data_IF_630946569965
#
_entry.id   IF_630946569965
#
_cell.length_a   1.000
_cell.length_b   1.000
_cell.length_c   1.000
_cell.angle_alpha   90.00
_cell.angle_beta   90.00
_cell.angle_gamma   90.00
#
_symmetry.space_group_name_H-M   'P 1'
#
loop_
_entity.id
_entity.type
_entity.pdbx_description
1 polymer ?
#
# COMPACT_ATOMS: atom_id res chain seq x y z
N UNK A 1 -58.22 6.50 25.66
CA UNK A 1 -57.71 4.93 25.32
C UNK A 1 -56.29 5.14 23.89
N UNK A 2 -57.58 5.04 22.54
CA UNK A 2 -56.84 5.30 21.05
C UNK A 2 -55.85 5.84 21.11
N UNK A 3 -55.69 7.53 21.35
CA UNK A 3 -54.78 8.27 20.97
C UNK A 3 -53.59 8.43 22.04
N UNK A 4 -53.47 7.50 22.95
CA UNK A 4 -52.27 7.06 23.63
C UNK A 4 -51.53 6.58 23.37
N UNK A 5 -52.25 4.96 22.67
CA UNK A 5 -51.49 4.35 21.57
C UNK A 5 -50.88 5.39 20.33
N UNK A 6 -51.64 5.57 20.09
CA UNK A 6 -51.53 5.93 18.19
C UNK A 6 -49.98 7.13 18.84
N UNK A 7 -49.74 7.57 19.69
CA UNK A 7 -48.95 8.74 20.13
C UNK A 7 -47.37 7.74 20.47
N UNK A 8 -47.67 6.73 21.22
CA UNK A 8 -46.96 6.18 21.78
C UNK A 8 -46.13 5.29 20.24
N UNK A 9 -46.98 4.84 19.82
CA UNK A 9 -46.47 4.18 18.44
C UNK A 9 -45.77 5.12 17.49
N UNK A 10 -46.29 6.25 17.58
CA UNK A 10 -45.44 7.16 16.65
C UNK A 10 -43.96 7.62 17.35
N UNK A 11 -44.16 7.75 18.14
CA UNK A 11 -42.83 7.97 19.48
C UNK A 11 -41.78 6.98 19.01
N UNK A 12 -42.42 5.23 19.09
CA UNK A 12 -41.78 4.20 19.33
C UNK A 12 -40.98 4.13 17.61
N UNK A 13 -41.92 4.36 16.62
CA UNK A 13 -41.45 3.89 15.23
C UNK A 13 -40.61 5.35 15.02
N UNK A 14 -40.20 6.53 15.81
CA UNK A 14 -39.51 7.71 15.28
C UNK A 14 -38.03 7.24 15.90
N UNK A 15 -38.00 6.61 17.12
CA UNK A 15 -37.11 6.41 18.02
C UNK A 15 -35.78 4.95 17.52
N UNK A 16 -37.37 4.00 16.83
CA UNK A 16 -36.38 2.93 16.27
C UNK A 16 -36.01 3.02 14.94
N UNK A 17 -36.58 4.12 14.06
CA UNK A 17 -35.73 4.39 12.89
C UNK A 17 -35.28 5.19 13.32
N UNK A 18 -34.91 6.25 14.10
CA UNK A 18 -33.60 6.77 14.46
C UNK A 18 -32.37 5.86 15.03
N UNK A 19 -32.56 5.05 16.25
CA UNK A 19 -31.31 3.90 16.18
C UNK A 19 -31.28 3.10 15.10
N UNK A 20 -32.09 2.38 14.39
CA UNK A 20 -31.32 1.66 12.96
C UNK A 20 -30.79 2.37 12.16
N UNK A 21 -30.87 4.26 11.64
CA UNK A 21 -30.10 4.96 10.90
C UNK A 21 -28.87 5.29 11.80
N UNK A 22 -28.97 5.25 13.17
CA UNK A 22 -27.44 5.71 13.80
C UNK A 22 -26.47 4.25 13.99
N UNK A 23 -27.03 2.93 14.19
CA UNK A 23 -26.79 1.80 13.66
C UNK A 23 -25.75 1.53 12.28
N UNK A 24 -26.59 1.89 11.17
CA UNK A 24 -26.14 1.70 9.90
C UNK A 24 -24.65 3.07 9.70
N UNK A 25 -24.94 4.27 9.93
CA UNK A 25 -23.92 5.18 9.97
C UNK A 25 -22.90 4.81 10.89
N UNK A 26 -22.82 4.43 12.32
CA UNK A 26 -21.75 4.24 12.63
C UNK A 26 -20.65 2.97 12.40
N UNK A 27 -21.95 1.89 11.41
CA UNK A 27 -20.73 1.05 10.94
C UNK A 27 -19.99 1.86 9.45
N UNK A 28 -20.87 2.57 8.63
CA UNK A 28 -20.29 2.59 7.86
C UNK A 28 -19.42 3.85 7.80
N UNK A 29 -19.25 4.55 9.38
CA UNK A 29 -18.27 5.84 9.36
C UNK A 29 -16.97 4.54 10.43
N UNK A 30 -16.94 3.24 11.23
CA UNK A 30 -16.12 2.87 11.22
C UNK A 30 -15.35 1.96 10.32
N UNK A 31 -15.83 1.55 8.93
CA UNK A 31 -15.36 1.05 7.91
C UNK A 31 -14.58 2.28 6.82
N UNK A 32 -14.96 3.53 6.75
CA UNK A 32 -14.26 4.17 6.48
C UNK A 32 -12.98 5.08 7.15
N UNK A 33 -13.26 4.77 8.45
CA UNK A 33 -12.37 5.18 9.33
C UNK A 33 -10.96 4.07 9.18
N UNK A 34 -11.40 2.65 8.91
CA UNK A 34 -9.93 2.10 8.81
C UNK A 34 -9.55 1.71 7.53
N UNK A 35 -10.31 2.21 6.54
CA UNK A 35 -9.61 2.38 5.15
C UNK A 35 -8.74 3.50 5.02
N UNK A 36 -9.37 5.03 5.79
CA UNK A 36 -8.72 6.07 5.89
C UNK A 36 -7.13 5.68 6.54
N UNK A 37 -7.51 4.76 7.76
CA UNK A 37 -6.20 4.43 8.52
C UNK A 37 -4.92 3.73 7.38
N UNK A 38 -5.70 2.64 7.01
CA UNK A 38 -4.97 2.00 5.91
C UNK A 38 -4.26 2.80 4.74
N UNK A 39 -5.03 3.55 4.22
CA UNK A 39 -4.78 4.83 3.36
C UNK A 39 -3.27 5.64 3.89
N UNK A 40 -3.37 6.02 5.15
CA UNK A 40 -2.74 6.42 5.46
C UNK A 40 -1.11 6.06 6.26
N UNK A 41 -1.60 4.73 6.62
CA UNK A 41 -0.34 3.96 6.55
C UNK A 41 0.48 4.03 5.72
N UNK A 42 -0.09 4.14 4.29
CA UNK A 42 0.65 3.25 3.03
C UNK A 42 1.44 4.76 2.23
N UNK A 43 0.38 5.71 3.06
CA UNK A 43 0.84 7.33 2.22
C UNK A 43 2.34 7.66 3.36
N UNK A 44 2.85 7.24 4.30
CA UNK A 44 3.63 7.54 5.25
C UNK A 44 5.06 6.37 4.71
N UNK A 45 4.07 5.26 4.59
CA UNK A 45 5.50 4.20 4.26
C UNK A 45 6.00 4.70 2.72
N UNK A 46 4.98 5.43 1.68
CA UNK A 46 5.26 5.91 0.30
C UNK A 46 6.56 7.15 0.32
N UNK A 47 5.93 8.20 1.91
CA UNK A 47 6.77 9.31 2.01
C UNK A 47 7.77 8.95 2.66
N UNK A 48 8.50 8.27 3.41
CA UNK A 48 9.77 7.73 3.87
C UNK A 48 10.31 6.82 2.62
N UNK A 49 10.02 6.24 1.77
CA UNK A 49 10.87 5.67 0.63
C UNK A 49 10.96 7.02 -0.45
N UNK A 50 10.00 8.02 -0.32
CA UNK A 50 10.39 8.97 -1.40
C UNK A 50 11.85 9.75 -0.85
N UNK A 51 11.75 10.31 0.69
CA UNK A 51 12.78 10.67 0.84
C UNK A 51 13.82 9.77 1.19
N UNK A 52 13.98 8.33 0.99
CA UNK A 52 15.33 7.72 0.86
C UNK A 52 15.61 7.48 -0.62
N UNK A 53 14.78 7.66 -1.42
CA UNK A 53 14.99 7.75 -3.13
C UNK A 53 15.38 9.45 -3.01
N UNK A 54 14.77 10.68 -2.34
CA UNK A 54 15.83 11.48 -2.38
C UNK A 54 17.10 11.75 -2.01
N UNK A 55 17.05 11.28 -0.58
CA UNK A 55 18.48 11.54 -0.38
C UNK A 55 19.49 10.37 -1.36
N UNK A 56 19.58 9.81 -1.83
CA UNK A 56 20.03 8.79 -2.80
C UNK A 56 20.64 9.46 -4.16
N UNK A 57 19.22 10.45 -4.55
CA UNK A 57 19.35 10.70 -5.81
C UNK A 57 20.57 11.84 -5.65
N UNK A 58 19.88 12.90 -4.83
CA UNK A 58 21.29 13.83 -4.64
C UNK A 58 22.56 13.43 -4.50
N UNK A 59 23.20 12.31 -4.19
CA UNK A 59 24.26 11.43 -4.30
C UNK A 59 24.67 11.15 -6.18
N UNK A 60 23.80 10.88 -6.73
CA UNK A 60 23.80 10.26 -7.82
C UNK A 60 24.47 11.41 -8.77
N UNK A 61 25.29 12.22 -8.88
CA UNK A 61 25.62 12.46 -10.15
C UNK A 61 25.41 12.30 -11.49
N UNK A 62 24.52 12.11 -12.24
CA UNK A 62 23.88 11.69 -13.64
C UNK A 62 24.09 13.21 -15.10
N UNK A 63 25.16 13.99 -14.52
CA UNK A 63 25.35 14.91 -14.99
C UNK A 63 26.19 14.31 -16.76
N UNK A 64 26.33 14.70 -17.66
CA UNK A 64 27.67 14.29 -18.75
C UNK A 64 28.56 14.41 -18.26
N UNK A 65 29.17 13.01 -18.49
CA UNK A 65 30.31 12.51 -17.96
C UNK A 65 31.93 12.85 -19.15
N UNK A 66 31.42 13.72 -20.02
CA UNK A 66 32.49 13.70 -20.69
C UNK A 66 33.66 13.68 -20.91
N UNK A 67 34.43 14.35 -19.64
CA UNK A 67 35.74 14.12 -18.88
C UNK A 67 35.82 13.80 -17.92
N UNK A 68 35.05 12.52 -17.40
CA UNK A 68 35.14 11.87 -16.11
C UNK A 68 36.41 10.63 -16.64
N UNK A 69 37.35 10.42 -15.33
CA UNK A 69 37.72 9.28 -15.63
C UNK A 69 37.54 7.35 -16.63
N UNK A 70 37.29 6.86 -17.64
CA UNK A 70 36.94 5.93 -17.60
C UNK A 70 36.96 5.14 -17.00
N UNK A 71 37.97 4.70 -16.05
CA UNK A 71 38.82 3.35 -15.78
C UNK A 71 37.72 3.70 -14.41
N UNK A 72 37.48 4.78 -13.49
CA UNK A 72 36.70 4.86 -12.58
C UNK A 72 35.27 4.70 -13.10
N UNK A 73 34.59 5.20 -14.43
CA UNK A 73 33.09 4.66 -14.56
C UNK A 73 32.78 3.51 -15.09
N UNK A 74 34.08 2.85 -15.86
CA UNK A 74 33.99 0.81 -15.46
C UNK A 74 33.84 0.57 -14.63
N UNK A 75 34.64 0.52 -13.43
CA UNK A 75 34.48 0.07 -12.25
C UNK A 75 32.89 0.23 -11.63
N UNK A 76 32.36 1.05 -11.93
CA UNK A 76 31.26 1.68 -11.30
C UNK A 76 30.09 1.09 -12.00
N UNK A 77 30.50 0.95 -13.51
CA UNK A 77 28.96 -0.19 -14.01
C UNK A 77 29.30 -1.34 -13.39
N UNK A 78 30.51 -2.14 -13.58
CA UNK A 78 31.02 -3.49 -13.19
C UNK A 78 30.07 -3.64 -11.69
N UNK A 79 30.55 -2.53 -10.74
CA UNK A 79 29.89 -2.62 -9.31
C UNK A 79 28.12 -2.70 -9.98
N UNK A 80 27.63 -2.11 -10.64
CA UNK A 80 26.20 -2.21 -10.80
C UNK A 80 25.94 -3.26 -11.80
N UNK A 81 26.31 -3.92 -12.42
CA UNK A 81 26.18 -5.50 -13.18
C UNK A 81 26.27 -6.56 -12.26
N UNK A 82 27.01 -6.52 -10.74
CA UNK A 82 27.33 -7.25 -10.14
C UNK A 82 26.15 -7.55 -9.26
N UNK A 83 25.45 -5.96 -8.43
CA UNK A 83 24.58 -6.12 -7.85
C UNK A 83 23.24 -6.24 -8.65
N UNK A 84 23.17 -6.08 -10.00
CA UNK A 84 21.75 -6.38 -10.72
C UNK A 84 22.02 -8.10 -11.33
N UNK A 85 22.86 -8.69 -11.12
CA UNK A 85 23.18 -10.09 -11.20
C UNK A 85 22.46 -10.93 -10.29
N UNK A 86 22.91 -10.46 -8.97
CA UNK A 86 22.27 -11.02 -7.48
C UNK A 86 20.83 -10.76 -7.33
N UNK A 87 20.22 -9.46 -7.84
CA UNK A 87 18.76 -9.13 -8.42
C UNK A 87 17.95 -10.37 -9.05
N UNK A 88 18.77 -10.46 -10.61
CA UNK A 88 18.36 -11.52 -11.55
C UNK A 88 18.45 -13.31 -10.73
N UNK A 89 19.02 -13.17 -9.88
CA UNK A 89 19.25 -14.69 -9.49
C UNK A 89 17.98 -14.95 -8.11
N UNK A 90 17.68 -13.83 -7.24
CA UNK A 90 16.46 -13.82 -6.67
C UNK A 90 15.40 -13.84 -7.23
N UNK A 91 15.45 -13.17 -8.19
CA UNK A 91 14.01 -13.22 -8.88
C UNK A 91 13.75 -14.60 -9.65
N UNK A 92 14.57 -15.12 -10.45
CA UNK A 92 14.57 -16.56 -10.86
C UNK A 92 14.15 -17.52 -9.95
N UNK A 93 15.04 -17.53 -8.97
CA UNK A 93 14.41 -18.26 -7.58
C UNK A 93 13.08 -18.55 -7.16
N UNK A 94 12.77 -16.62 -7.35
CA UNK A 94 10.94 -17.06 -7.02
C UNK A 94 9.69 -17.25 -8.11
N UNK A 95 10.71 -17.23 -9.74
CA UNK A 95 10.30 -17.43 -10.62
C UNK A 95 10.21 -18.96 -10.60
N UNK A 96 10.90 -19.99 -9.78
CA UNK A 96 10.99 -21.63 -10.08
C UNK A 96 10.07 -21.78 -8.68
N UNK A 97 10.20 -21.33 -7.79
CA UNK A 97 9.48 -21.81 -6.70
C UNK A 97 7.92 -21.66 -6.86
N UNK A 98 7.43 -20.10 -7.79
CA UNK A 98 6.18 -20.05 -8.27
C UNK A 98 5.74 -21.25 -8.80
N UNK A 99 6.70 -21.60 -10.05
CA UNK A 99 6.24 -22.57 -11.05
C UNK A 99 5.81 -23.72 -10.66
N UNK A 100 7.16 -24.36 -9.03
CA UNK A 100 7.16 -25.22 -8.94
C UNK A 100 6.09 -25.80 -8.03
N UNK A 101 4.78 -24.70 -6.82
CA UNK A 101 4.21 -24.71 -6.27
C UNK A 101 2.82 -25.16 -7.58
N UNK A 102 2.51 -24.04 -8.57
CA UNK A 102 1.52 -24.13 -9.50
C UNK A 102 1.66 -25.57 -10.06
N UNK A 103 2.66 -26.37 -10.17
CA UNK A 103 3.06 -28.21 -10.56
C UNK A 103 2.25 -28.51 -9.71
N UNK A 104 2.21 -28.41 -8.47
CA UNK A 104 1.26 -29.25 -7.36
C UNK A 104 0.00 -29.21 -7.19
N UNK A 105 -0.47 -28.37 -7.96
CA UNK A 105 -1.93 -27.89 -7.78
C UNK A 105 -2.49 -28.51 -8.82
N UNK A 106 -1.73 -28.59 -9.98
CA UNK A 106 -2.20 -28.87 -11.51
C UNK A 106 -2.44 -30.15 -11.49
N UNK A 107 -1.48 -31.03 -10.69
CA UNK A 107 -1.11 -32.48 -11.10
C UNK A 107 -1.68 -33.44 -9.94
#
# INVERSE_FOLDING_TARGET
>A
MLWFSVWTVLVLATLGGAFLLGRSLWRSAVALGRELSRAADVTAQLAERVDELQAAADRRETGPTLFADRAALRARLDALREAAAGRRAEREQRHVATRLRWQAYWR
#
